data_IF_700069516562
#
_entry.id   IF_700069516562
#
_cell.length_a   1.000
_cell.length_b   1.000
_cell.length_c   1.000
_cell.angle_alpha   90.00
_cell.angle_beta   90.00
_cell.angle_gamma   90.00
#
_symmetry.space_group_name_H-M   'P 1'
#
loop_
_entity.id
_entity.type
_entity.pdbx_description
1 polymer ?
#
# COMPACT_ATOMS: atom_id res chain seq x y z
N UNK A 1 -29.40 -15.02 40.20
CA UNK A 1 -29.97 -13.96 39.62
C UNK A 1 -29.49 -13.45 38.83
N UNK A 2 -30.26 -13.26 37.55
CA UNK A 2 -29.01 -12.47 36.21
C UNK A 2 -29.17 -10.86 36.41
N UNK A 3 -28.06 -10.18 36.42
CA UNK A 3 -28.15 -8.67 36.56
C UNK A 3 -27.69 -8.72 35.14
N UNK A 4 -29.00 -8.40 34.55
CA UNK A 4 -29.62 -7.66 33.46
C UNK A 4 -28.96 -6.08 33.33
N UNK A 5 -27.47 -5.89 32.42
CA UNK A 5 -27.00 -4.52 32.47
C UNK A 5 -27.57 -3.40 31.21
N UNK A 6 -28.71 -2.39 32.09
CA UNK A 6 -29.73 -1.48 31.23
C UNK A 6 -28.55 -0.57 30.41
N UNK A 7 -28.65 -0.41 29.14
CA UNK A 7 -28.01 0.75 28.64
C UNK A 7 -27.80 2.40 29.21
N UNK A 8 -26.70 2.25 29.00
CA UNK A 8 -26.37 4.05 29.68
C UNK A 8 -27.31 4.90 29.16
N UNK A 9 -28.09 6.21 29.82
CA UNK A 9 -28.77 7.02 29.49
C UNK A 9 -28.37 7.52 28.44
N UNK A 10 -28.37 8.16 27.40
CA UNK A 10 -27.96 9.57 26.63
C UNK A 10 -27.73 10.85 27.20
N UNK A 11 -26.88 10.89 27.96
CA UNK A 11 -26.65 12.46 27.99
C UNK A 11 -26.92 13.69 26.98
N UNK A 12 -27.27 14.56 27.17
CA UNK A 12 -27.52 15.45 26.23
C UNK A 12 -26.14 16.04 25.49
N UNK A 13 -25.12 16.24 26.10
CA UNK A 13 -23.85 16.55 25.97
C UNK A 13 -23.24 16.57 24.75
N UNK A 14 -23.96 15.71 23.48
CA UNK A 14 -23.39 15.06 22.24
C UNK A 14 -24.20 15.79 20.98
N UNK A 15 -24.48 17.07 21.02
CA UNK A 15 -24.90 17.82 20.18
C UNK A 15 -23.54 17.98 19.72
N UNK A 16 -23.08 17.55 18.65
CA UNK A 16 -22.37 17.84 17.79
C UNK A 16 -22.20 19.35 17.00
N UNK A 17 -21.89 20.60 17.60
CA UNK A 17 -21.80 21.56 16.35
C UNK A 17 -21.72 21.55 15.00
N UNK A 18 -22.62 20.85 14.21
CA UNK A 18 -22.46 20.41 12.66
C UNK A 18 -21.60 20.93 12.16
N UNK A 19 -20.60 20.54 10.84
CA UNK A 19 -19.85 21.26 10.45
C UNK A 19 -20.53 23.03 10.38
N UNK A 20 -20.24 24.12 9.85
CA UNK A 20 -20.53 25.70 9.96
C UNK A 20 -20.75 25.63 8.46
N UNK A 21 -21.78 26.04 8.05
CA UNK A 21 -21.73 26.28 6.50
C UNK A 21 -20.75 27.69 6.27
N UNK A 22 -19.72 27.01 5.27
CA UNK A 22 -18.69 28.09 4.99
C UNK A 22 -19.15 28.93 4.23
N UNK A 23 -19.96 29.89 4.63
CA UNK A 23 -19.86 31.44 3.96
C UNK A 23 -18.89 31.27 2.78
N UNK A 24 -20.19 31.13 1.18
CA UNK A 24 -19.58 31.09 -0.12
C UNK A 24 -18.99 32.59 -0.84
N UNK A 25 -17.45 33.06 -0.17
CA UNK A 25 -17.02 33.27 -1.27
C UNK A 25 -15.90 32.21 -1.82
N UNK A 26 -17.07 32.98 -3.30
CA UNK A 26 -17.03 31.88 -4.54
C UNK A 26 -15.89 32.27 -5.22
N UNK A 27 -14.91 33.09 -4.61
CA UNK A 27 -13.66 33.94 -5.53
C UNK A 27 -12.64 33.01 -5.86
N UNK A 28 -12.21 32.57 -5.21
CA UNK A 28 -10.89 31.41 -4.90
C UNK A 28 -10.81 30.41 -6.37
N UNK A 29 -10.35 31.37 -7.32
CA UNK A 29 -10.48 30.35 -8.63
C UNK A 29 -9.04 29.44 -8.71
N UNK A 30 -9.01 28.24 -8.07
CA UNK A 30 -7.99 27.35 -8.05
C UNK A 30 -7.81 26.58 -9.70
N UNK A 31 -7.57 27.52 -10.37
CA UNK A 31 -7.05 26.88 -11.71
C UNK A 31 -5.92 26.60 -12.26
N UNK A 32 -5.16 25.62 -11.13
CA UNK A 32 -3.90 25.03 -11.58
C UNK A 32 -4.33 24.07 -11.11
N UNK A 33 -4.89 23.16 -11.01
CA UNK A 33 -5.58 21.71 -11.13
C UNK A 33 -5.85 21.42 -12.47
N UNK A 34 -5.03 21.79 -13.60
CA UNK A 34 -5.24 20.89 -14.33
C UNK A 34 -5.72 19.86 -14.76
N UNK A 35 -6.37 18.80 -14.38
CA UNK A 35 -6.53 17.84 -14.39
C UNK A 35 -6.74 16.85 -15.92
N UNK A 36 -5.55 16.99 -16.15
CA UNK A 36 -4.66 16.15 -17.29
C UNK A 36 -5.50 16.53 -18.94
N UNK A 37 -6.19 17.16 -19.48
CA UNK A 37 -6.85 17.71 -19.98
C UNK A 37 -6.57 17.60 -21.36
N UNK A 38 -5.72 16.35 -22.01
CA UNK A 38 -6.01 15.65 -23.61
C UNK A 38 -5.70 14.07 -23.37
N UNK A 39 -5.46 13.57 -22.74
CA UNK A 39 -4.91 12.13 -22.49
C UNK A 39 -5.93 10.94 -21.89
N UNK A 40 -6.71 11.74 -20.67
CA UNK A 40 -8.03 10.61 -20.19
C UNK A 40 -8.53 10.17 -21.44
N UNK A 41 -9.21 10.65 -22.23
CA UNK A 41 -9.93 10.38 -23.97
C UNK A 41 -9.11 9.21 -24.59
N UNK A 42 -7.67 8.89 -24.22
CA UNK A 42 -7.17 8.45 -25.44
C UNK A 42 -6.61 6.91 -25.00
N UNK A 43 -6.80 6.40 -23.40
CA UNK A 43 -6.29 5.75 -22.73
C UNK A 43 -7.19 4.56 -21.78
N UNK A 44 -8.19 5.11 -22.03
CA UNK A 44 -9.42 3.69 -21.52
C UNK A 44 -9.25 2.60 -21.76
N UNK A 45 -9.45 2.46 -23.13
CA UNK A 45 -9.05 1.20 -24.01
C UNK A 45 -7.78 0.87 -24.10
N UNK A 46 -6.55 1.53 -23.25
CA UNK A 46 -4.68 0.61 -23.34
C UNK A 46 -4.79 0.90 -22.30
N UNK A 47 -5.71 0.80 -21.13
CA UNK A 47 -5.69 0.29 -19.44
C UNK A 47 -5.66 -1.26 -19.68
N UNK A 48 -4.00 -1.54 -19.61
CA UNK A 48 -4.01 -2.48 -20.04
C UNK A 48 -4.30 -3.82 -18.09
N UNK A 49 -4.57 -3.32 -17.55
CA UNK A 49 -5.12 -3.47 -16.30
C UNK A 49 -6.21 -4.77 -16.50
N UNK A 50 -6.19 -5.94 -16.07
CA UNK A 50 -7.22 -7.01 -16.51
C UNK A 50 -8.36 -6.52 -15.04
N UNK A 51 -9.56 -7.07 -15.83
CA UNK A 51 -11.17 -6.68 -15.39
C UNK A 51 -10.90 -7.06 -14.06
N UNK A 52 -11.22 -6.50 -13.04
CA UNK A 52 -11.41 -7.09 -11.52
C UNK A 52 -12.27 -8.16 -11.33
N UNK A 53 -12.34 -9.25 -11.23
CA UNK A 53 -12.98 -10.45 -11.01
C UNK A 53 -13.78 -10.67 -9.29
N UNK A 54 -14.80 -10.54 -9.05
CA UNK A 54 -15.29 -11.10 -7.70
C UNK A 54 -15.57 -12.74 -7.68
N UNK A 55 -15.09 -12.91 -6.77
CA UNK A 55 -15.38 -14.31 -6.49
C UNK A 55 -15.27 -14.93 -4.71
N UNK A 56 -16.39 -15.37 -4.50
CA UNK A 56 -16.95 -15.90 -3.43
C UNK A 56 -16.83 -17.77 -3.01
N UNK A 57 -16.03 -17.80 -1.96
CA UNK A 57 -15.87 -19.04 -1.38
C UNK A 57 -16.64 -19.89 -0.29
N UNK A 58 -17.54 -20.59 -0.78
CA UNK A 58 -18.37 -21.43 0.24
C UNK A 58 -17.84 -22.47 0.99
N UNK A 59 -18.19 -22.45 2.80
CA UNK A 59 -17.48 -23.40 3.35
C UNK A 59 -18.63 -24.76 2.94
N UNK A 60 -19.20 -24.53 2.60
CA UNK A 60 -20.31 -26.15 2.26
C UNK A 60 -21.45 -25.72 1.41
N UNK A 61 -21.90 -26.48 0.60
CA UNK A 61 -23.17 -26.64 -0.61
C UNK A 61 -24.51 -26.35 0.41
N UNK A 62 -24.43 -26.16 1.50
CA UNK A 62 -25.83 -26.30 2.12
C UNK A 62 -26.39 -25.13 1.27
N UNK A 63 -28.05 -24.84 1.41
CA UNK A 63 -28.96 -23.48 0.94
C UNK A 63 -28.84 -22.84 2.25
N UNK A 64 -28.45 -20.89 1.78
CA UNK A 64 -28.49 -20.38 2.94
C UNK A 64 -29.69 -19.59 3.27
N UNK A 65 -29.99 -18.92 3.79
CA UNK A 65 -31.17 -17.86 4.01
C UNK A 65 -31.12 -16.96 2.52
N UNK A 66 -32.22 -16.56 1.97
CA UNK A 66 -32.34 -16.53 0.57
C UNK A 66 -31.81 -17.16 -0.65
N UNK A 67 -31.24 -18.36 -0.80
CA UNK A 67 -30.82 -19.31 -1.81
C UNK A 67 -32.06 -20.05 -1.84
N UNK A 68 -33.17 -20.81 -1.07
CA UNK A 68 -34.05 -21.46 -1.71
C UNK A 68 -35.50 -20.59 -2.48
N UNK A 69 -35.76 -20.92 -3.45
CA UNK A 69 -36.48 -20.83 -4.28
C UNK A 69 -37.77 -20.49 -3.83
N UNK A 70 -38.55 -19.83 -4.27
CA UNK A 70 -40.32 -19.53 -3.47
C UNK A 70 -39.83 -18.72 -2.07
N UNK A 71 -38.79 -17.96 -1.28
CA UNK A 71 -39.17 -17.34 -0.43
C UNK A 71 -38.63 -16.12 -0.74
N UNK A 72 -39.12 -14.88 0.43
CA UNK A 72 -39.14 -13.58 0.00
C UNK A 72 -37.97 -13.29 0.36
N UNK A 73 -37.06 -13.84 0.69
CA UNK A 73 -35.10 -13.25 0.91
C UNK A 73 -34.73 -14.13 -0.54
N UNK A 74 -35.01 -14.85 -1.27
CA UNK A 74 -34.85 -15.43 -2.95
C UNK A 74 -35.36 -14.19 -3.42
N UNK A 75 -36.62 -13.65 -3.50
CA UNK A 75 -36.67 -12.65 -4.64
C UNK A 75 -36.01 -11.53 -4.50
N UNK A 76 -35.86 -11.28 -3.17
CA UNK A 76 -34.98 -9.84 -2.96
C UNK A 76 -33.76 -10.23 -3.74
N UNK A 77 -32.83 -11.21 -3.21
CA UNK A 77 -31.51 -11.46 -3.45
C UNK A 77 -31.69 -11.82 -5.31
N UNK A 78 -32.84 -12.42 -6.25
CA UNK A 78 -32.55 -11.86 -7.48
C UNK A 78 -31.99 -10.56 -7.97
N UNK A 79 -32.51 -9.85 -7.21
CA UNK A 79 -32.37 -8.50 -7.62
C UNK A 79 -30.61 -7.80 -7.14
N UNK A 80 -30.09 -8.88 -6.51
CA UNK A 80 -28.50 -8.72 -5.80
C UNK A 80 -27.33 -8.93 -6.68
N UNK A 81 -26.17 -8.58 -6.93
CA UNK A 81 -25.74 -8.65 -8.48
C UNK A 81 -24.84 -10.20 -8.18
N UNK A 82 -24.66 -10.65 -8.98
CA UNK A 82 -24.07 -11.83 -8.98
C UNK A 82 -22.71 -12.43 -8.78
N UNK A 83 -21.63 -13.06 -8.03
CA UNK A 83 -20.29 -12.74 -8.33
C UNK A 83 -19.97 -13.22 -9.92
N UNK A 84 -18.80 -13.13 -10.19
CA UNK A 84 -17.72 -14.00 -11.40
C UNK A 84 -18.24 -15.02 -10.74
N UNK A 85 -17.11 -16.21 -9.97
CA UNK A 85 -16.91 -17.06 -9.50
C UNK A 85 -17.85 -17.41 -8.44
N UNK A 86 -17.94 -18.43 -8.26
CA UNK A 86 -18.58 -19.20 -6.99
C UNK A 86 -17.85 -20.73 -6.61
N UNK A 87 -17.19 -21.04 -5.84
CA UNK A 87 -16.36 -22.21 -5.33
C UNK A 87 -16.29 -22.68 -4.14
N UNK A 88 -16.84 -23.90 -3.72
CA UNK A 88 -17.01 -24.60 -2.37
C UNK A 88 -15.71 -25.15 -2.23
N UNK A 89 -15.05 -24.43 -1.26
CA UNK A 89 -14.02 -24.70 -0.49
C UNK A 89 -14.19 -25.85 0.31
N UNK A 90 -13.95 -27.40 0.87
CA UNK A 90 -13.82 -28.00 1.93
C UNK A 90 -13.30 -27.84 3.00
N UNK A 91 -13.93 -28.08 4.01
CA UNK A 91 -13.19 -28.10 5.22
C UNK A 91 -11.83 -28.74 5.29
N UNK A 92 -10.70 -28.22 6.22
CA UNK A 92 -9.64 -28.42 5.90
C UNK A 92 -8.53 -28.05 4.57
N UNK A 93 -9.32 -27.28 3.78
CA UNK A 93 -8.68 -27.36 2.56
C UNK A 93 -8.10 -25.96 2.71
N UNK A 94 -6.93 -25.24 1.84
CA UNK A 94 -6.75 -24.10 2.13
C UNK A 94 -7.57 -22.97 0.81
N UNK A 95 -7.95 -22.11 1.35
CA UNK A 95 -8.53 -20.91 0.22
C UNK A 95 -7.39 -20.84 -0.92
N UNK A 96 -7.94 -20.49 -1.43
CA UNK A 96 -7.16 -19.75 -3.12
C UNK A 96 -7.21 -18.79 -3.25
N UNK A 97 -7.18 -17.64 -1.90
CA UNK A 97 -7.21 -16.12 -1.56
C UNK A 97 -5.82 -15.86 -1.69
N UNK A 98 -4.63 -16.48 -1.76
CA UNK A 98 -3.67 -15.45 -2.39
C UNK A 98 -3.47 -15.11 -3.28
N UNK A 99 -3.84 -13.78 -3.76
CA UNK A 99 -3.47 -13.22 -5.31
C UNK A 99 -3.27 -13.99 -6.27
N UNK A 100 -3.72 -14.13 -7.14
CA UNK A 100 -3.51 -14.80 -8.79
C UNK A 100 -1.85 -14.65 -8.77
N UNK A 101 -1.40 -13.40 -8.78
CA UNK A 101 -0.32 -13.15 -8.54
C UNK A 101 1.09 -14.09 -7.82
N UNK A 102 1.95 -15.00 -8.55
CA UNK A 102 3.25 -16.05 -7.93
C UNK A 102 3.60 -14.67 -6.53
N UNK A 103 4.11 -15.55 -5.94
CA UNK A 103 5.19 -14.96 -5.00
C UNK A 103 5.78 -13.73 -5.64
N UNK A 104 6.37 -14.35 -6.37
CA UNK A 104 7.00 -13.90 -7.59
C UNK A 104 7.05 -12.34 -8.13
N UNK A 105 5.75 -12.50 -8.18
CA UNK A 105 4.69 -11.19 -9.13
C UNK A 105 4.26 -10.28 -7.70
N UNK A 106 4.06 -10.50 -6.79
CA UNK A 106 3.70 -9.31 -5.87
C UNK A 106 4.56 -8.33 -5.35
N UNK A 107 4.48 -7.41 -5.57
CA UNK A 107 5.61 -6.24 -5.60
C UNK A 107 5.87 -5.91 -4.55
N UNK A 108 7.45 -5.71 -4.13
CA UNK A 108 8.06 -5.63 -3.00
C UNK A 108 7.33 -4.56 -1.91
N UNK A 109 6.63 -3.81 -2.51
CA UNK A 109 6.04 -2.38 -2.25
C UNK A 109 4.66 -2.37 -2.87
N UNK A 110 4.08 -1.50 -1.74
CA UNK A 110 2.89 -0.91 -2.43
C UNK A 110 2.30 -0.35 -3.81
N UNK A 111 3.86 0.11 -4.49
CA UNK A 111 4.09 1.24 -5.38
C UNK A 111 4.39 0.13 -6.78
N UNK A 112 4.43 -1.39 -6.91
CA UNK A 112 5.31 -1.60 -8.03
C UNK A 112 6.67 -2.01 -8.15
N UNK A 113 7.53 -1.10 -8.25
CA UNK A 113 8.89 -0.54 -7.63
C UNK A 113 9.30 -1.66 -6.88
N UNK A 114 10.91 -1.72 -7.28
CA UNK A 114 12.07 -2.36 -6.41
C UNK A 114 12.18 -1.42 -5.30
N UNK A 115 12.55 -1.60 -3.67
CA UNK A 115 12.96 -0.46 -2.75
C UNK A 115 14.19 0.13 -3.52
N UNK A 116 14.32 1.31 -3.49
CA UNK A 116 16.02 1.63 -4.26
C UNK A 116 17.00 1.60 -3.29
N UNK A 117 18.52 1.03 -3.21
CA UNK A 117 19.26 0.66 -2.82
C UNK A 117 19.85 1.94 -2.92
N UNK A 118 20.68 2.51 -1.50
CA UNK A 118 21.92 3.06 -1.33
C UNK A 118 23.11 2.66 -1.69
N UNK A 119 24.16 2.82 -2.27
CA UNK A 119 25.44 2.40 -2.63
C UNK A 119 26.27 3.57 -1.87
N UNK A 120 27.12 3.33 -1.02
CA UNK A 120 28.28 4.32 -0.33
C UNK A 120 29.69 3.61 -1.21
N UNK A 121 30.51 4.61 -1.81
CA UNK A 121 31.82 3.86 -2.28
C UNK A 121 33.08 4.38 -1.26
N UNK A 122 33.83 3.31 -0.86
CA UNK A 122 35.12 4.21 0.13
C UNK A 122 36.37 3.62 -0.50
N UNK A 123 37.67 4.54 -0.47
CA UNK A 123 38.43 4.16 -0.84
C UNK A 123 39.19 3.23 0.11
N UNK A 124 39.33 3.07 1.17
CA UNK A 124 40.13 2.21 1.91
C UNK A 124 38.78 2.01 3.21
N UNK A 125 38.19 1.18 2.53
CA UNK A 125 37.15 0.42 3.70
C UNK A 125 37.60 -0.41 5.07
N UNK A 126 38.99 0.03 5.24
CA UNK A 126 39.33 -1.04 6.44
C UNK A 126 39.88 -0.02 7.32
N UNK A 127 40.02 1.23 6.72
CA UNK A 127 40.35 2.38 7.57
C UNK A 127 39.03 3.16 8.28
N UNK A 128 38.63 3.29 9.77
CA UNK A 128 37.71 4.26 9.45
C UNK A 128 37.44 5.88 8.96
N UNK A 129 36.52 6.17 8.13
CA UNK A 129 36.14 7.32 7.81
C UNK A 129 35.67 8.47 8.95
N UNK A 130 35.43 9.41 8.49
CA UNK A 130 34.90 10.30 9.55
C UNK A 130 33.94 10.27 9.88
N UNK A 131 33.47 10.13 11.05
CA UNK A 131 31.80 9.81 11.71
C UNK A 131 31.82 8.17 11.98
N UNK A 132 32.66 7.25 11.73
CA UNK A 132 33.07 5.62 11.93
C UNK A 132 33.15 5.86 13.56
N UNK A 133 34.22 6.67 13.98
CA UNK A 133 34.48 6.14 15.61
C UNK A 133 33.50 6.57 16.86
N UNK A 134 33.01 5.74 17.73
CA UNK A 134 32.40 5.85 18.62
C UNK A 134 32.55 6.59 19.41
N UNK A 135 31.93 7.87 19.77
CA UNK A 135 32.56 8.92 21.04
C UNK A 135 32.80 10.45 20.53
N UNK A 136 33.22 10.03 18.86
CA UNK A 136 33.55 11.21 18.57
C UNK A 136 32.25 12.27 18.29
N UNK A 137 32.23 13.69 17.92
CA UNK A 137 31.13 14.79 17.55
C UNK A 137 30.57 14.24 16.18
N UNK A 138 31.19 13.84 15.36
CA UNK A 138 30.96 13.59 14.18
C UNK A 138 30.35 12.32 14.39
N UNK A 139 30.52 11.48 14.84
CA UNK A 139 29.76 10.45 15.32
C UNK A 139 28.29 10.35 15.77
N UNK A 140 28.34 11.18 16.48
CA UNK A 140 26.98 11.66 16.90
C UNK A 140 25.92 12.62 15.86
N UNK A 141 26.85 13.04 15.19
CA UNK A 141 25.82 14.17 14.17
C UNK A 141 25.28 12.81 12.79
N UNK A 142 26.22 11.80 12.71
CA UNK A 142 26.04 10.58 12.02
C UNK A 142 25.07 10.08 12.21
N UNK A 143 24.82 9.88 14.06
CA UNK A 143 23.92 8.85 14.47
C UNK A 143 22.51 8.67 14.01
N UNK A 144 21.87 10.53 13.15
CA UNK A 144 20.69 10.17 12.95
C UNK A 144 20.67 10.49 11.06
N UNK A 145 21.57 9.38 10.70
CA UNK A 145 21.54 9.60 9.12
C UNK A 145 21.24 7.94 9.43
N UNK A 146 21.02 7.68 7.45
CA UNK A 146 20.40 6.26 7.34
C UNK A 146 21.42 5.89 7.05
N UNK A 147 21.90 4.55 7.43
CA UNK A 147 22.72 3.42 7.18
C UNK A 147 22.36 3.14 5.43
N UNK A 148 23.94 3.08 4.85
CA UNK A 148 23.61 2.47 2.99
C UNK A 148 23.72 0.61 3.44
N UNK A 149 22.35 0.47 2.09
CA UNK A 149 22.66 -0.93 1.96
C UNK A 149 23.68 -1.61 1.25
N UNK A 150 24.90 -0.92 0.65
CA UNK A 150 25.78 -1.44 0.37
C UNK A 150 27.24 -0.25 0.51
N UNK A 151 28.33 -1.28 0.96
CA UNK A 151 29.48 0.06 0.69
C UNK A 151 30.71 -1.07 -0.31
N UNK A 152 31.05 -0.27 -0.93
CA UNK A 152 32.27 -1.16 -2.10
C UNK A 152 33.53 -0.35 -2.30
N UNK A 153 33.98 -0.91 -2.57
CA UNK A 153 35.61 -0.55 -2.12
C UNK A 153 35.85 0.33 -3.47
N UNK A 154 36.37 1.60 -3.67
CA UNK A 154 36.61 2.59 -5.00
C UNK A 154 37.65 2.02 -6.05
N UNK A 155 37.41 1.88 -6.93
CA UNK A 155 38.87 1.82 -8.05
C UNK A 155 39.74 2.19 -7.76
N UNK A 156 40.92 1.52 -8.08
CA UNK A 156 42.50 2.37 -7.28
C UNK A 156 42.40 3.87 -8.82
N UNK A 157 43.10 5.02 -8.10
CA UNK A 157 43.64 5.99 -9.37
C UNK A 157 44.73 5.49 -10.40
N UNK A 158 44.97 5.56 -11.46
CA UNK A 158 45.97 5.60 -11.99
C UNK A 158 47.24 5.96 -11.30
N UNK A 159 48.54 5.18 -11.10
CA UNK A 159 49.64 6.15 -10.23
C UNK A 159 50.18 6.51 -11.44
N UNK A 160 50.33 8.33 -11.62
CA UNK A 160 51.19 9.16 -12.42
C UNK A 160 52.49 8.74 -12.10
N UNK A 161 53.63 8.11 -13.34
CA UNK A 161 54.71 7.87 -12.85
C UNK A 161 55.17 9.42 -12.45
N UNK A 162 56.65 9.03 -12.05
CA UNK A 162 57.42 10.67 -11.83
C UNK A 162 57.81 11.29 -12.98
N UNK A 163 57.84 10.85 -14.20
CA UNK A 163 58.37 11.37 -15.22
C UNK A 163 57.91 12.36 -15.93
N UNK A 164 56.66 12.67 -15.68
CA UNK A 164 55.95 13.89 -16.10
C UNK A 164 56.00 14.83 -15.41
N UNK A 165 56.80 15.25 -14.39
CA UNK A 165 57.24 16.54 -13.55
C UNK A 165 58.66 17.20 -14.11
N UNK A 166 58.52 17.19 -15.24
CA UNK A 166 59.57 18.52 -15.98
C UNK A 166 58.97 19.38 -16.92
#
# INVERSE_FOLDING_TARGET
MTAELSPPRKSVELQDPGAKDLDSSSDEHFEDASEGGALAEADRNSATSPIPVTRVERVDDVPRHGEVPGTEAYKQRILDAVPDEVEVVPEGTRSRSTSRLSVSDRPLTPGGSVVPKTVVEKIDPDKPSHGDVPGTHAYELRAADAVPDVVVKAPQPPQRKPEDLR
#
